data_IF_057621163508
#
_entry.id   IF_057621163508
#
_cell.length_a   1.000
_cell.length_b   1.000
_cell.length_c   1.000
_cell.angle_alpha   90.00
_cell.angle_beta   90.00
_cell.angle_gamma   90.00
#
_symmetry.space_group_name_H-M   'P 1'
#
loop_
_entity.id
_entity.type
_entity.pdbx_description
1 polymer ?
#
# COMPACT_ATOMS: atom_id res chain seq x y z
N UNK A 1 21.97 31.30 -53.34
CA UNK A 1 21.16 31.86 -52.20
C UNK A 1 20.20 30.61 -51.39
N UNK A 2 19.88 29.63 -50.62
CA UNK A 2 18.86 29.24 -50.38
C UNK A 2 17.99 30.08 -49.74
N UNK A 3 16.66 30.34 -50.70
CA UNK A 3 15.63 30.98 -49.52
C UNK A 3 15.16 29.75 -48.60
N UNK A 4 15.10 29.73 -47.23
CA UNK A 4 14.50 29.20 -46.06
C UNK A 4 13.22 29.85 -46.40
N UNK A 5 12.06 28.52 -46.70
CA UNK A 5 10.66 28.85 -46.45
C UNK A 5 10.25 28.84 -45.11
N UNK A 6 9.68 29.86 -44.40
CA UNK A 6 9.19 29.71 -43.28
C UNK A 6 7.71 29.14 -43.24
N UNK A 7 7.74 28.73 -42.11
CA UNK A 7 6.48 28.02 -41.86
C UNK A 7 4.87 28.91 -42.09
N UNK A 8 4.00 28.53 -42.07
CA UNK A 8 2.78 29.72 -42.12
C UNK A 8 2.11 29.55 -40.87
N UNK A 9 1.78 30.31 -40.68
CA UNK A 9 0.86 30.64 -39.47
C UNK A 9 -0.50 29.58 -39.18
N UNK A 10 -0.76 29.50 -40.37
CA UNK A 10 -2.14 28.02 -40.37
C UNK A 10 -1.65 27.09 -40.08
N UNK A 11 -0.45 26.69 -40.69
CA UNK A 11 0.42 25.71 -39.85
C UNK A 11 0.81 25.61 -38.64
N UNK A 12 0.94 26.26 -37.86
CA UNK A 12 0.71 26.19 -36.63
C UNK A 12 -0.10 26.51 -35.81
N UNK A 13 -1.25 27.49 -36.50
CA UNK A 13 -2.26 27.02 -35.75
C UNK A 13 -3.63 25.82 -35.68
N UNK A 14 -3.31 24.79 -36.96
CA UNK A 14 -3.48 23.37 -36.80
C UNK A 14 -2.70 22.44 -36.10
N UNK A 15 -1.23 22.82 -36.00
CA UNK A 15 -0.61 22.08 -34.89
C UNK A 15 -1.00 22.02 -33.25
N UNK A 16 -1.46 23.15 -33.01
CA UNK A 16 -1.66 23.34 -31.94
C UNK A 16 -3.04 23.02 -31.66
N UNK A 17 -3.76 22.84 -32.52
CA UNK A 17 -5.37 22.77 -32.10
C UNK A 17 -5.40 20.87 -31.91
N UNK A 18 -4.40 20.37 -32.72
CA UNK A 18 -4.48 18.95 -32.56
C UNK A 18 -3.47 18.45 -31.89
N UNK A 19 -2.24 19.23 -31.20
CA UNK A 19 -1.59 18.84 -29.82
C UNK A 19 -2.71 19.12 -28.44
N UNK A 20 -3.86 20.35 -28.62
CA UNK A 20 -4.20 20.29 -27.09
C UNK A 20 -5.53 19.17 -27.21
N UNK A 21 -5.65 18.49 -28.53
CA UNK A 21 -6.99 17.44 -28.50
C UNK A 21 -6.26 16.13 -27.82
N UNK A 22 -4.86 15.94 -28.62
CA UNK A 22 -4.45 14.67 -28.10
C UNK A 22 -3.99 14.95 -26.52
N UNK A 23 -3.17 16.08 -26.09
CA UNK A 23 -3.06 16.49 -24.42
C UNK A 23 -4.13 15.73 -23.73
N UNK A 24 -5.60 15.95 -24.02
CA UNK A 24 -6.97 16.13 -23.47
C UNK A 24 -7.01 14.57 -23.33
N UNK A 25 -7.12 13.95 -24.03
CA UNK A 25 -7.52 12.53 -24.23
C UNK A 25 -6.23 11.63 -23.35
N UNK A 26 -4.95 11.79 -23.46
CA UNK A 26 -3.61 11.34 -22.80
C UNK A 26 -3.87 11.69 -21.03
N UNK A 27 -4.34 12.97 -20.70
CA UNK A 27 -4.26 13.19 -19.64
C UNK A 27 -5.34 12.46 -19.17
N UNK A 28 -6.44 11.74 -19.16
CA UNK A 28 -7.28 11.13 -18.85
C UNK A 28 -7.52 9.46 -18.70
N UNK A 29 -6.50 9.53 -19.47
CA UNK A 29 -5.60 7.94 -19.76
C UNK A 29 -4.88 7.59 -18.11
N UNK A 30 -3.94 8.48 -18.38
CA UNK A 30 -2.88 8.58 -17.48
C UNK A 30 -2.95 8.59 -15.86
N UNK A 31 -4.38 9.54 -15.25
CA UNK A 31 -4.88 9.18 -14.57
C UNK A 31 -5.10 7.93 -13.93
N UNK A 32 -5.72 7.18 -14.72
CA UNK A 32 -6.56 5.80 -14.44
C UNK A 32 -4.94 5.00 -14.29
N UNK A 33 -4.23 4.65 -15.03
CA UNK A 33 -2.80 4.41 -15.24
C UNK A 33 -2.02 4.44 -14.02
N UNK A 34 -2.08 5.48 -13.01
CA UNK A 34 -1.50 6.07 -12.02
C UNK A 34 -1.92 5.22 -10.55
N UNK A 35 -3.14 5.28 -10.81
CA UNK A 35 -4.14 4.50 -9.65
C UNK A 35 -3.77 3.20 -9.32
N UNK A 36 -4.28 2.37 -11.02
CA UNK A 36 -3.77 0.48 -10.83
C UNK A 36 -2.27 1.21 -10.48
N UNK A 37 -0.74 1.75 -10.67
CA UNK A 37 -0.34 1.13 -10.36
C UNK A 37 0.04 1.57 -8.73
N UNK A 38 -0.29 2.66 -8.40
CA UNK A 38 -0.14 2.55 -6.82
C UNK A 38 -1.12 1.36 -6.34
N UNK A 39 -2.20 1.07 -6.83
CA UNK A 39 -2.78 -0.41 -6.31
C UNK A 39 -2.11 -1.51 -6.45
N UNK A 40 -1.23 -1.62 -7.30
CA UNK A 40 -0.50 -3.11 -7.58
C UNK A 40 0.72 -2.35 -6.47
N UNK A 41 1.33 -1.60 -6.34
CA UNK A 41 2.34 -1.38 -5.32
C UNK A 41 1.95 -1.61 -3.87
N UNK A 42 0.71 -1.18 -3.60
CA UNK A 42 -0.28 -1.78 -2.27
C UNK A 42 -0.01 -3.31 -2.05
N UNK A 43 -0.61 -4.01 -2.83
CA UNK A 43 -0.49 -5.16 -3.17
C UNK A 43 0.84 -5.92 -2.79
N UNK A 44 1.73 -5.81 -3.09
CA UNK A 44 3.26 -5.97 -3.10
C UNK A 44 3.59 -5.62 -2.04
N UNK A 45 3.54 -4.42 -1.15
CA UNK A 45 3.98 -4.45 0.10
C UNK A 45 3.08 -5.19 1.26
N UNK A 46 1.59 -5.40 0.94
CA UNK A 46 1.08 -6.46 1.60
C UNK A 46 1.19 -8.16 1.35
N UNK A 47 1.76 -8.40 0.00
CA UNK A 47 2.22 -9.86 0.16
C UNK A 47 3.53 -10.41 0.88
N UNK A 48 4.37 -8.67 0.95
CA UNK A 48 5.77 -8.98 1.67
C UNK A 48 5.28 -9.06 3.20
N UNK A 49 3.98 -7.71 3.49
CA UNK A 49 3.91 -8.38 4.94
C UNK A 49 3.37 -9.56 5.35
N UNK A 50 2.57 -10.45 4.73
CA UNK A 50 2.24 -11.58 5.03
C UNK A 50 3.28 -12.87 4.83
N UNK A 51 4.01 -12.73 3.97
CA UNK A 51 5.37 -13.76 3.37
C UNK A 51 6.01 -13.66 4.86
N UNK A 52 6.31 -12.71 5.57
CA UNK A 52 6.90 -12.30 6.93
C UNK A 52 6.06 -12.93 8.71
N UNK A 53 4.51 -12.66 8.50
CA UNK A 53 3.95 -12.59 9.09
C UNK A 53 3.76 -14.60 9.18
N UNK A 54 4.03 -14.79 8.27
CA UNK A 54 3.54 -16.61 7.55
C UNK A 54 4.74 -17.28 8.00
N UNK A 55 5.96 -16.94 7.87
CA UNK A 55 7.15 -17.07 7.90
C UNK A 55 7.82 -17.40 9.33
N UNK A 56 7.03 -15.57 10.25
CA UNK A 56 7.28 -16.09 11.57
C UNK A 56 6.31 -17.26 12.00
N UNK A 57 5.14 -17.26 11.84
CA UNK A 57 3.77 -18.77 12.17
C UNK A 57 4.75 -19.98 12.23
N UNK A 58 5.23 -20.38 10.68
CA UNK A 58 6.24 -21.42 10.96
C UNK A 58 7.23 -21.45 11.55
N UNK A 59 8.09 -20.37 12.17
CA UNK A 59 9.04 -20.88 13.20
C UNK A 59 8.88 -20.88 14.62
N UNK A 60 7.50 -20.36 14.74
CA UNK A 60 6.79 -19.85 16.15
C UNK A 60 5.60 -21.01 16.86
N UNK A 61 4.97 -21.55 15.67
CA UNK A 61 4.06 -21.66 15.83
C UNK A 61 2.47 -21.03 16.40
N UNK A 62 2.57 -19.41 16.04
CA UNK A 62 1.73 -18.38 16.48
C UNK A 62 2.39 -17.23 15.65
N UNK A 63 1.00 -16.26 15.54
CA UNK A 63 1.46 -14.91 15.05
C UNK A 63 2.27 -14.16 16.35
N UNK A 64 2.84 -13.05 16.14
CA UNK A 64 3.74 -12.01 16.94
C UNK A 64 2.33 -11.45 17.84
N UNK A 65 2.83 -11.71 19.12
CA UNK A 65 1.62 -10.52 19.95
C UNK A 65 2.57 -9.28 20.11
N UNK A 66 2.01 -8.36 20.17
CA UNK A 66 1.81 -6.90 20.03
C UNK A 66 2.62 -6.29 21.72
N UNK A 67 3.91 -6.08 22.07
CA UNK A 67 4.19 -5.62 23.16
C UNK A 67 3.53 -4.53 23.31
N UNK A 68 3.74 -3.84 24.97
CA UNK A 68 2.93 -2.04 25.49
C UNK A 68 3.88 -1.49 24.39
N UNK A 69 5.52 -1.73 23.91
CA UNK A 69 6.25 -0.78 23.54
C UNK A 69 6.00 -0.59 22.04
N UNK A 70 5.82 -2.14 21.62
CA UNK A 70 5.26 -2.23 20.00
C UNK A 70 3.95 -0.93 19.69
N UNK A 71 2.85 -1.47 20.48
CA UNK A 71 1.80 -0.46 20.42
C UNK A 71 1.83 1.15 20.54
N UNK A 72 2.65 1.29 21.21
CA UNK A 72 3.04 2.50 21.70
C UNK A 72 4.34 3.33 20.50
N UNK A 73 4.84 2.71 19.58
CA UNK A 73 6.26 3.06 18.77
C UNK A 73 5.54 1.61 17.89
N UNK A 74 4.98 2.07 16.35
CA UNK A 74 4.46 0.80 15.80
C UNK A 74 5.73 0.32 14.81
N UNK A 75 6.30 1.53 14.35
CA UNK A 75 7.79 0.96 13.81
C UNK A 75 8.75 0.07 14.18
N UNK A 76 8.80 -0.06 15.72
CA UNK A 76 9.96 -0.87 16.02
C UNK A 76 8.94 -2.46 15.49
N UNK A 77 7.95 -2.52 16.03
CA UNK A 77 7.52 -3.92 15.81
C UNK A 77 7.93 -4.55 14.41
N UNK A 78 8.23 -3.87 13.38
CA UNK A 78 7.90 -4.33 11.85
C UNK A 78 9.84 -4.60 11.73
N UNK A 79 10.68 -4.10 12.54
CA UNK A 79 11.87 -3.82 12.74
C UNK A 79 12.55 -4.92 13.43
N UNK A 80 11.85 -5.20 14.99
CA UNK A 80 12.85 -5.99 15.70
C UNK A 80 11.78 -7.81 15.54
N UNK A 81 10.70 -7.40 15.20
CA UNK A 81 9.68 -8.89 15.60
C UNK A 81 9.51 -9.45 14.26
N UNK A 82 9.23 -8.36 13.16
CA UNK A 82 9.25 -8.98 11.50
C UNK A 82 10.45 -8.73 11.23
N UNK A 83 11.31 -7.97 11.45
CA UNK A 83 12.78 -7.62 10.77
C UNK A 83 12.47 -7.11 9.23
N UNK A 84 11.47 -6.50 9.02
CA UNK A 84 11.87 -5.63 7.98
C UNK A 84 11.80 -4.23 8.12
N UNK A 85 12.77 -3.85 7.67
CA UNK A 85 13.41 -2.45 7.63
C UNK A 85 12.07 -0.94 7.38
N UNK A 86 11.95 -0.26 8.53
CA UNK A 86 10.58 0.50 8.04
C UNK A 86 10.57 1.47 7.22
N UNK A 87 11.83 2.13 6.93
CA UNK A 87 12.11 2.70 5.87
C UNK A 87 11.78 2.48 4.50
N UNK A 88 11.36 1.35 4.14
CA UNK A 88 10.74 0.75 2.92
C UNK A 88 9.59 0.60 2.77
N UNK A 89 8.70 0.83 4.42
CA UNK A 89 7.26 0.32 4.92
C UNK A 89 6.48 1.70 4.30
N UNK A 90 6.04 1.95 3.10
CA UNK A 90 5.30 3.86 2.75
C UNK A 90 4.39 3.42 2.14
N UNK A 91 3.08 3.94 2.49
CA UNK A 91 2.33 3.55 1.34
C UNK A 91 2.93 4.79 0.01
N UNK A 92 2.11 3.73 -1.28
CA UNK A 92 2.82 4.84 -2.23
C UNK A 92 2.04 6.61 -2.65
N UNK A 93 1.06 6.73 -1.24
CA UNK A 93 0.94 8.49 -1.11
C UNK A 93 1.69 8.61 0.12
N UNK A 94 2.27 8.05 0.45
CA UNK A 94 2.95 8.31 2.03
C UNK A 94 4.33 8.62 1.80
N UNK A 95 4.40 9.47 2.42
CA UNK A 95 5.96 10.35 2.69
C UNK A 95 7.14 9.21 3.75
N UNK A 96 6.71 8.85 4.54
CA UNK A 96 7.38 8.28 5.24
C UNK A 96 6.62 6.46 5.92
N UNK A 97 6.87 6.45 6.97
CA UNK A 97 6.20 4.74 7.87
C UNK A 97 4.65 4.97 7.69
N UNK A 98 4.01 4.22 6.46
CA UNK A 98 2.17 4.17 7.02
C UNK A 98 1.47 3.07 7.63
N UNK A 99 2.29 2.20 8.51
CA UNK A 99 1.33 1.04 8.84
C UNK A 99 0.74 1.23 10.28
N UNK A 100 -0.24 1.08 10.58
CA UNK A 100 -0.94 1.05 11.89
C UNK A 100 -1.91 0.07 12.61
N UNK A 101 -1.88 0.59 13.71
CA UNK A 101 -2.79 -0.73 14.43
C UNK A 101 -4.11 -0.55 14.28
N UNK A 102 -4.46 -1.71 13.51
CA UNK A 102 -6.35 -1.95 13.94
C UNK A 102 -7.07 -1.16 13.53
N UNK A 103 -6.47 0.45 12.84
CA UNK A 103 -7.36 0.86 11.92
C UNK A 103 -8.39 1.18 10.93
N UNK A 104 -8.86 1.57 10.17
CA UNK A 104 -9.57 1.75 8.87
C UNK A 104 -8.03 2.54 8.11
N UNK A 105 -7.93 1.77 7.15
CA UNK A 105 -6.54 2.68 6.32
C UNK A 105 -7.16 3.45 5.21
N UNK A 106 -6.22 4.11 5.17
CA UNK A 106 -6.94 5.13 4.03
C UNK A 106 -5.67 4.99 2.78
N UNK A 107 -5.76 5.93 1.88
CA UNK A 107 -4.75 5.88 0.59
C UNK A 107 -3.25 6.05 1.38
N UNK A 108 -3.23 6.58 2.07
CA UNK A 108 -1.82 6.93 2.67
C UNK A 108 -1.62 5.92 4.21
N UNK A 109 -2.29 4.78 4.30
CA UNK A 109 -1.83 4.08 5.40
C UNK A 109 -2.31 2.31 5.18
N UNK A 110 -2.05 1.84 5.77
CA UNK A 110 -1.95 0.17 5.76
C UNK A 110 -2.36 -0.12 7.29
N UNK A 111 -2.75 -0.93 7.28
CA UNK A 111 -3.48 -1.74 8.81
C UNK A 111 -2.86 -3.06 9.26
N UNK A 112 -2.22 -3.56 9.99
CA UNK A 112 -2.49 -4.14 10.84
C UNK A 112 -3.25 -4.72 12.14
N UNK A 113 -3.60 -5.89 12.30
CA UNK A 113 -4.42 -5.96 13.23
C UNK A 113 -4.09 -7.86 13.31
N UNK A 114 -3.05 -8.26 14.79
CA UNK A 114 -2.96 -9.69 15.06
C UNK A 114 -4.12 -10.02 16.39
N UNK A 115 -4.70 -11.03 16.20
CA UNK A 115 -5.78 -11.13 17.18
C UNK A 115 -5.82 -12.39 17.77
N UNK A 116 -6.33 -12.68 18.72
CA UNK A 116 -6.62 -14.10 19.66
C UNK A 116 -7.64 -14.58 19.03
N UNK A 117 -7.47 -16.15 19.30
CA UNK A 117 -8.52 -17.02 19.09
C UNK A 117 -10.08 -16.94 19.48
N UNK A 118 -9.89 -16.14 20.44
CA UNK A 118 -11.60 -15.37 21.24
C UNK A 118 -11.63 -14.32 21.35
N UNK A 119 -12.64 -14.08 20.62
CA UNK A 119 -13.49 -12.71 20.41
C UNK A 119 -12.67 -11.58 20.20
N UNK A 120 -12.26 -11.53 19.11
CA UNK A 120 -11.70 -10.25 17.89
C UNK A 120 -11.12 -9.13 18.94
N UNK A 121 -10.10 -9.56 19.96
CA UNK A 121 -9.21 -8.74 20.79
C UNK A 121 -7.81 -8.47 20.16
N UNK A 122 -7.15 -7.59 20.18
CA UNK A 122 -5.86 -7.58 19.58
C UNK A 122 -4.97 -8.17 20.48
N UNK A 123 -3.86 -9.37 19.97
CA UNK A 123 -3.31 -10.14 20.59
C UNK A 123 -1.95 -9.32 21.40
N UNK A 124 -1.66 -9.54 22.63
CA UNK A 124 -1.14 -7.92 23.80
C UNK A 124 0.25 -8.62 24.22
N UNK A 125 0.03 -9.75 24.38
CA UNK A 125 0.97 -10.74 24.90
C UNK A 125 0.59 -12.52 25.88
N UNK A 126 -1.02 -12.75 26.13
CA UNK A 126 -0.86 -12.82 27.20
C UNK A 126 -1.80 -14.71 26.82
N UNK A 127 -2.07 -14.81 25.37
CA UNK A 127 -2.42 -15.83 24.60
C UNK A 127 -1.62 -16.43 23.28
N UNK A 128 -1.91 -17.13 22.63
CA UNK A 128 -1.32 -17.20 21.42
C UNK A 128 -2.10 -16.94 20.43
N UNK A 129 -1.71 -15.88 19.36
CA UNK A 129 -1.98 -15.19 18.41
C UNK A 129 -1.93 -15.95 17.17
N UNK A 130 -3.72 -16.23 17.13
CA UNK A 130 -3.92 -17.56 15.55
C UNK A 130 -4.09 -16.61 14.63
N UNK A 131 -4.56 -15.61 14.69
CA UNK A 131 -5.29 -14.73 13.32
C UNK A 131 -4.69 -13.74 12.86
N UNK A 132 -4.31 -13.11 12.00
CA UNK A 132 -4.07 -11.88 11.39
C UNK A 132 -4.81 -11.70 10.35
N UNK A 133 -4.97 -9.98 10.59
CA UNK A 133 -5.52 -9.47 9.23
C UNK A 133 -4.85 -7.95 8.67
N UNK A 134 -4.33 -7.93 7.62
CA UNK A 134 -3.60 -6.48 7.01
C UNK A 134 -5.02 -6.34 6.32
N UNK A 135 -5.50 -4.36 6.42
CA UNK A 135 -6.38 -4.35 5.50
C UNK A 135 -5.52 -2.72 4.96
N UNK A 136 -6.13 -2.58 3.22
CA UNK A 136 -5.61 -1.46 2.69
C UNK A 136 -6.26 -0.92 1.96
N UNK A 137 -6.78 0.40 1.65
CA UNK A 137 -7.62 1.21 0.57
C UNK A 137 -7.44 0.62 -1.22
N UNK A 138 -8.27 0.64 -1.42
CA UNK A 138 -7.73 0.11 -2.98
C UNK A 138 -8.63 1.52 -3.71
N UNK A 139 -7.71 2.24 -4.09
CA UNK A 139 -8.24 3.89 -4.88
C UNK A 139 -8.77 2.88 -6.21
N UNK A 140 -9.02 2.62 -6.81
CA UNK A 140 -9.81 1.37 -7.88
C UNK A 140 -11.04 1.28 -7.44
N UNK A 141 -11.58 0.74 -6.48
CA UNK A 141 -12.63 -0.09 -5.87
C UNK A 141 -12.69 1.32 -5.04
N UNK A 142 -12.13 2.06 -4.38
CA UNK A 142 -12.73 3.13 -3.40
C UNK A 142 -13.12 2.68 -2.38
N UNK A 143 -12.44 0.96 -1.80
CA UNK A 143 -13.04 0.24 -0.51
C UNK A 143 -11.46 -0.14 -0.36
N UNK A 144 -12.03 -0.65 0.95
CA UNK A 144 -10.56 -1.30 1.67
C UNK A 144 -10.72 -2.77 1.55
N UNK A 145 -9.61 -3.22 1.18
CA UNK A 145 -9.47 -4.28 1.11
C UNK A 145 -8.55 -4.98 1.96
N UNK A 146 -9.26 -6.44 2.43
CA UNK A 146 -8.57 -7.43 3.29
C UNK A 146 -8.07 -8.05 3.10
N UNK A 147 -6.99 -9.04 3.45
CA UNK A 147 -6.14 -10.23 3.64
C UNK A 147 -6.09 -10.88 5.24
N UNK A 148 -6.46 -12.02 5.37
CA UNK A 148 -6.28 -13.11 6.44
C UNK A 148 -5.04 -13.95 6.69
N UNK A 149 -4.73 -14.32 7.70
CA UNK A 149 -3.53 -15.62 7.93
C UNK A 149 -4.52 -16.47 7.22
N UNK A 150 -3.48 -17.41 6.69
CA UNK A 150 -3.36 -19.00 5.91
C UNK A 150 -4.30 -19.95 7.10
N UNK A 151 -3.49 -19.84 8.47
CA UNK A 151 -3.70 -20.12 9.14
C UNK A 151 -4.22 -20.00 10.73
N UNK A 152 -4.54 -20.53 11.22
CA UNK A 152 -5.45 -20.42 12.58
C UNK A 152 -7.14 -20.67 12.16
N UNK A 153 -7.84 -21.41 12.40
CA UNK A 153 -9.53 -21.79 12.70
C UNK A 153 -9.98 -20.92 13.51
#
# INVERSE_FOLDING_TARGET
MYRRSGFTIVEIVVVIAVISILATIATVSYVGLQVRSRDEERLADVETMKVALENFYEQRGRYPALTASELANVPTFYDTTLRIPPAGLKAPSGSTFSWVWNTTPTTSTYSLATYENVGGTLCTSTQPCTRYVIRWYSEADSAVKTVTSKFGN
#
